data_IF_050595260594
#
_entry.id   IF_050595260594
#
_cell.length_a   1.000
_cell.length_b   1.000
_cell.length_c   1.000
_cell.angle_alpha   90.00
_cell.angle_beta   90.00
_cell.angle_gamma   90.00
#
_symmetry.space_group_name_H-M   'P 1'
#
loop_
_entity.id
_entity.type
_entity.pdbx_description
1 polymer ?
#
# COMPACT_ATOMS: atom_id res chain seq x y z
N UNK A 1 -19.01 15.61 9.97
CA UNK A 1 -17.23 15.14 9.68
C UNK A 1 -17.47 15.30 7.96
N UNK A 2 -16.13 15.88 7.28
CA UNK A 2 -16.74 15.96 5.51
C UNK A 2 -16.45 14.39 4.97
N UNK A 3 -16.69 13.66 3.98
CA UNK A 3 -16.49 12.77 3.23
C UNK A 3 -14.81 12.07 3.32
N UNK A 4 -14.33 13.41 2.98
CA UNK A 4 -12.60 13.16 2.51
C UNK A 4 -12.02 12.60 4.10
N UNK A 5 -12.63 13.36 5.35
CA UNK A 5 -12.18 13.44 6.79
C UNK A 5 -12.35 11.70 7.01
N UNK A 6 -13.63 11.65 6.63
CA UNK A 6 -13.98 9.88 7.23
C UNK A 6 -13.25 8.80 6.33
N UNK A 7 -12.90 9.42 4.96
CA UNK A 7 -12.16 8.45 3.97
C UNK A 7 -10.53 8.20 4.87
N UNK A 8 -10.11 9.52 4.75
CA UNK A 8 -8.70 9.44 5.91
C UNK A 8 -8.69 8.42 7.18
N UNK A 9 -9.43 8.86 7.62
CA UNK A 9 -9.50 7.83 8.73
C UNK A 9 -10.05 6.54 8.83
N UNK A 10 -10.66 5.94 7.72
CA UNK A 10 -10.78 5.06 7.56
C UNK A 10 -9.73 4.40 6.31
N UNK A 11 -8.95 5.31 5.41
CA UNK A 11 -7.45 4.51 5.04
C UNK A 11 -6.44 4.29 5.58
N UNK A 12 -6.48 5.14 6.95
CA UNK A 12 -5.20 4.90 8.03
C UNK A 12 -5.77 3.51 8.72
N UNK A 13 -7.08 3.44 9.32
CA UNK A 13 -7.38 2.33 9.78
C UNK A 13 -7.33 0.88 9.29
N UNK A 14 -7.56 0.94 7.84
CA UNK A 14 -7.82 -0.32 7.22
C UNK A 14 -6.34 -0.74 6.76
N UNK A 15 -4.97 0.12 6.79
CA UNK A 15 -3.89 0.07 6.33
C UNK A 15 -3.39 -0.68 7.48
N UNK A 16 -3.06 -0.10 8.86
CA UNK A 16 -3.03 -0.68 9.83
C UNK A 16 -3.55 -1.56 10.52
N UNK A 17 -4.75 -1.66 10.27
CA UNK A 17 -5.83 -3.12 10.33
C UNK A 17 -4.77 -3.98 9.50
N UNK A 18 -4.36 -4.48 8.33
CA UNK A 18 -4.08 -5.05 7.51
C UNK A 18 -2.27 -5.27 7.77
N UNK A 19 -1.61 -4.48 8.16
CA UNK A 19 -0.50 -5.10 8.90
C UNK A 19 -0.84 -5.35 9.96
N UNK A 20 -1.43 -5.41 10.89
CA UNK A 20 -2.39 -6.27 11.99
C UNK A 20 -2.34 -7.81 11.94
N UNK A 21 -3.21 -7.88 10.72
CA UNK A 21 -3.63 -8.99 10.67
C UNK A 21 -2.76 -9.68 9.77
N UNK A 22 -1.32 -9.20 9.11
CA UNK A 22 -0.39 -9.67 8.19
C UNK A 22 0.88 -10.20 9.24
N UNK A 23 0.57 -9.04 10.41
CA UNK A 23 1.87 -9.48 11.16
C UNK A 23 1.13 -10.81 11.99
N UNK A 24 -0.26 -10.99 12.77
CA UNK A 24 -0.66 -11.68 12.86
C UNK A 24 -0.18 -13.37 12.44
N UNK A 25 -1.06 -13.14 11.24
CA UNK A 25 -0.46 -14.26 10.32
C UNK A 25 0.80 -14.91 10.24
N UNK A 26 1.48 -14.13 10.30
CA UNK A 26 3.34 -14.45 9.88
C UNK A 26 3.66 -15.07 11.59
N UNK A 27 3.41 -14.53 12.41
CA UNK A 27 3.97 -15.25 13.44
C UNK A 27 3.03 -16.33 13.82
N UNK A 28 1.69 -16.27 13.77
CA UNK A 28 0.44 -17.43 14.28
C UNK A 28 1.45 -18.93 12.89
N UNK A 29 1.68 -18.80 11.42
CA UNK A 29 2.42 -19.50 10.69
C UNK A 29 3.78 -19.63 10.29
N UNK A 30 4.18 -18.85 11.10
CA UNK A 30 5.89 -18.73 11.36
C UNK A 30 6.47 -18.32 9.62
N UNK A 31 5.43 -18.05 9.10
CA UNK A 31 5.79 -17.58 7.61
C UNK A 31 6.73 -16.99 7.39
N UNK A 32 7.90 -16.68 6.17
CA UNK A 32 8.86 -15.45 6.50
C UNK A 32 8.10 -14.17 5.86
N UNK A 33 9.32 -13.03 6.29
CA UNK A 33 9.12 -11.55 6.18
C UNK A 33 8.75 -11.25 4.61
N UNK A 34 9.21 -12.23 3.61
CA UNK A 34 9.10 -11.87 2.27
C UNK A 34 7.18 -12.45 1.91
N UNK A 35 6.66 -13.14 2.04
CA UNK A 35 5.17 -13.90 2.11
C UNK A 35 4.96 -12.90 3.00
N UNK A 36 4.95 -12.64 4.17
CA UNK A 36 4.07 -11.47 4.87
C UNK A 36 4.23 -9.89 4.11
N UNK A 37 5.32 -9.81 3.55
CA UNK A 37 5.45 -8.43 2.64
C UNK A 37 4.52 -8.55 1.73
N UNK A 38 4.61 -9.44 1.02
CA UNK A 38 3.64 -9.62 -0.33
C UNK A 38 2.46 -9.35 -0.05
N UNK A 39 1.79 -10.02 1.01
CA UNK A 39 0.38 -9.90 1.76
C UNK A 39 0.04 -8.37 1.88
N UNK A 40 1.03 -7.65 2.87
CA UNK A 40 0.64 -6.48 2.84
C UNK A 40 0.80 -5.50 1.81
N UNK A 41 1.07 -6.00 0.57
CA UNK A 41 1.75 -4.82 -0.63
C UNK A 41 0.01 -5.40 -1.40
N UNK A 42 -0.39 -6.42 -0.99
CA UNK A 42 -1.52 -6.44 -1.92
C UNK A 42 -2.71 -6.09 -1.06
N UNK A 43 -2.89 -6.09 -0.02
CA UNK A 43 -3.71 -5.51 0.77
C UNK A 43 -3.71 -3.84 0.70
N UNK A 44 -2.30 -3.49 0.97
CA UNK A 44 -2.38 -1.70 0.69
C UNK A 44 -3.10 -1.51 -0.33
N UNK A 45 -2.37 -2.55 -1.69
CA UNK A 45 -2.63 -1.55 -2.91
C UNK A 45 -4.20 -1.62 -3.19
N UNK A 46 -5.35 -2.46 -2.35
CA UNK A 46 -6.59 -2.32 -2.41
C UNK A 46 -7.10 -0.81 -2.07
N UNK A 47 -6.32 -0.17 -1.20
CA UNK A 47 -6.73 0.89 -0.68
C UNK A 47 -7.07 2.09 -1.56
N UNK A 48 -6.75 2.29 -2.93
CA UNK A 48 -7.15 2.52 -3.77
C UNK A 48 -8.48 2.89 -4.35
N UNK A 49 -9.29 1.35 -4.22
CA UNK A 49 -10.78 1.88 -3.89
C UNK A 49 -11.15 2.65 -2.53
N UNK A 50 -10.92 3.15 -1.42
CA UNK A 50 -11.35 3.82 -0.93
C UNK A 50 -10.48 5.51 -1.53
N UNK A 51 -9.91 5.53 -1.73
CA UNK A 51 -9.27 6.60 -2.59
C UNK A 51 -10.68 7.13 -3.39
N UNK A 52 -10.65 6.67 -4.35
CA UNK A 52 -11.67 6.35 -5.57
C UNK A 52 -13.12 6.60 -4.98
N UNK A 53 -13.41 6.19 -3.79
CA UNK A 53 -14.97 6.17 -3.48
C UNK A 53 -15.28 7.73 -2.30
N UNK A 54 -14.01 7.79 -1.56
CA UNK A 54 -13.95 8.75 -0.82
C UNK A 54 -13.49 9.62 -0.58
N UNK A 55 -12.23 9.95 -1.91
CA UNK A 55 -12.10 11.50 -2.10
C UNK A 55 -11.90 12.58 -3.42
N UNK A 56 -12.76 13.59 -3.68
CA UNK A 56 -12.71 14.15 -4.38
C UNK A 56 -12.02 14.99 -5.41
N UNK A 57 -10.65 15.51 -3.90
CA UNK A 57 -9.62 16.30 -4.26
C UNK A 57 -8.47 15.58 -4.52
N UNK A 58 -7.40 15.74 -5.10
CA UNK A 58 -6.06 15.30 -5.03
C UNK A 58 -5.36 15.23 -4.34
N UNK A 59 -5.13 16.37 -3.43
CA UNK A 59 -4.49 16.62 -2.25
C UNK A 59 -4.69 16.26 -1.11
N UNK A 60 -5.70 15.52 -0.75
CA UNK A 60 -6.34 14.96 0.19
C UNK A 60 -6.03 13.37 -0.20
N UNK A 61 -6.27 13.11 -1.41
CA UNK A 61 -5.97 11.38 -1.87
C UNK A 61 -4.37 10.93 -1.89
N UNK A 62 -3.78 12.38 -1.84
CA UNK A 62 -2.03 12.23 -1.84
C UNK A 62 -1.64 11.61 -0.32
N UNK A 63 -2.50 12.22 0.70
CA UNK A 63 -1.80 12.27 1.92
C UNK A 63 -1.60 10.82 2.14
N UNK A 64 -2.50 9.68 2.29
CA UNK A 64 -2.21 8.47 2.68
C UNK A 64 -0.72 8.04 2.22
N UNK A 65 -0.84 8.02 0.96
CA UNK A 65 0.38 7.60 -0.11
C UNK A 65 1.92 8.33 0.47
N UNK A 66 1.88 9.22 0.95
CA UNK A 66 2.96 10.46 1.52
C UNK A 66 3.30 9.85 2.42
N UNK A 67 2.21 9.90 3.34
CA UNK A 67 2.26 9.48 4.83
C UNK A 67 2.79 8.05 5.15
N UNK A 68 2.74 7.09 4.10
CA UNK A 68 3.41 5.96 3.77
C UNK A 68 4.24 5.68 3.23
N UNK A 69 5.05 6.21 2.36
CA UNK A 69 6.41 6.85 2.05
C UNK A 69 7.70 7.23 3.36
N UNK A 70 6.70 7.91 4.63
CA UNK A 70 7.27 8.50 5.49
C UNK A 70 7.45 7.23 6.33
N UNK A 71 6.46 6.82 6.91
CA UNK A 71 6.41 5.23 7.21
C UNK A 71 7.31 4.38 7.35
N UNK A 72 7.34 4.11 5.62
CA UNK A 72 8.48 3.05 5.51
C UNK A 72 9.28 3.47 5.66
N UNK A 73 9.81 4.46 4.54
CA UNK A 73 11.13 5.20 4.94
C UNK A 73 11.49 5.06 6.58
N UNK A 74 10.54 5.31 7.98
CA UNK A 74 11.00 5.16 9.24
C UNK A 74 11.67 3.76 9.15
N UNK A 75 10.36 2.73 9.18
CA UNK A 75 10.54 1.71 9.32
C UNK A 75 11.82 0.83 8.69
N UNK A 76 12.62 1.08 7.53
CA UNK A 76 13.61 0.85 6.90
C UNK A 76 14.58 1.46 7.65
N UNK A 77 14.84 2.95 7.83
CA UNK A 77 15.68 3.00 8.86
C UNK A 77 15.81 2.75 10.43
N UNK A 78 14.68 2.10 11.19
CA UNK A 78 14.86 2.09 12.19
C UNK A 78 14.05 0.01 12.67
N UNK A 79 13.60 0.04 11.95
CA UNK A 79 13.34 -1.54 11.50
C UNK A 79 11.70 -1.96 12.47
N UNK A 80 11.02 -1.04 12.39
CA UNK A 80 9.79 -0.39 13.46
C UNK A 80 9.02 -1.86 13.01
N UNK A 81 8.29 -2.40 11.62
CA UNK A 81 7.81 -3.01 10.81
C UNK A 81 8.07 -4.18 9.92
N UNK A 82 8.72 -5.43 11.20
CA UNK A 82 9.22 -6.28 10.70
C UNK A 82 8.98 -7.02 9.82
N UNK A 83 7.46 -7.45 9.67
CA UNK A 83 6.72 -7.75 8.79
C UNK A 83 6.71 -7.04 7.10
N UNK A 84 7.24 -6.19 7.34
CA UNK A 84 7.41 -5.31 6.39
C UNK A 84 8.48 -5.37 5.65
N UNK A 85 10.04 -6.01 6.34
CA UNK A 85 11.22 -5.56 6.13
C UNK A 85 11.62 -7.47 5.43
N UNK A 86 12.49 -6.87 4.13
CA UNK A 86 13.48 -8.14 4.23
C UNK A 86 14.62 -8.30 5.24
N UNK A 87 14.97 -10.07 4.80
CA UNK A 87 16.30 -10.25 5.48
C UNK A 87 17.18 -9.35 5.17
N UNK A 88 17.24 -8.68 3.74
CA UNK A 88 18.30 -7.89 3.24
C UNK A 88 17.75 -6.57 3.28
N UNK A 89 18.06 -5.60 3.48
CA UNK A 89 17.96 -3.90 3.60
C UNK A 89 17.79 -3.78 2.49
N UNK A 90 16.62 -3.79 1.57
CA UNK A 90 16.01 -3.49 -0.03
C UNK A 90 15.05 -2.50 0.28
N UNK A 91 15.13 -1.07 -0.27
CA UNK A 91 14.31 -0.12 -0.08
C UNK A 91 12.88 -0.04 -1.13
N UNK A 92 12.99 -1.32 -1.85
CA UNK A 92 12.00 -1.83 -2.33
C UNK A 92 10.25 -1.10 -1.45
N UNK A 93 10.44 -1.53 -0.44
CA UNK A 93 9.11 -1.38 0.18
C UNK A 93 9.31 0.31 0.58
N UNK A 94 9.89 1.47 -0.25
CA UNK A 94 9.85 2.53 -0.24
C UNK A 94 9.37 2.77 -1.82
N UNK A 95 9.82 2.58 -2.87
CA UNK A 95 9.53 2.43 -4.21
C UNK A 95 8.13 1.92 -4.14
N UNK A 96 6.89 1.45 -3.37
CA UNK A 96 5.64 1.37 -3.69
C UNK A 96 5.11 1.68 -3.37
N UNK A 97 4.98 2.58 -2.20
CA UNK A 97 4.14 3.88 -1.93
C UNK A 97 4.85 4.94 -2.86
N UNK A 98 5.69 4.88 -3.58
CA UNK A 98 6.31 6.63 -4.16
C UNK A 98 5.45 5.74 -5.46
N UNK A 99 5.01 4.88 -6.12
CA UNK A 99 4.52 4.67 -7.06
C UNK A 99 3.09 4.92 -7.31
N UNK A 100 2.55 4.51 -5.64
CA UNK A 100 1.44 4.51 -5.45
C UNK A 100 0.83 6.28 -5.69
N UNK A 101 1.71 6.49 -4.72
CA UNK A 101 1.78 8.08 -4.97
C UNK A 101 1.35 9.13 -6.54
N UNK A 102 2.19 8.49 -7.14
CA UNK A 102 2.27 8.98 -8.66
C UNK A 102 1.14 8.74 -9.33
N UNK A 103 0.68 7.37 -9.53
CA UNK A 103 -0.08 6.90 -9.77
C UNK A 103 -1.45 7.76 -9.56
N UNK A 104 -1.56 7.66 -8.42
CA UNK A 104 -2.91 8.54 -7.36
C UNK A 104 -2.92 10.07 -8.40
N UNK A 105 -2.08 10.92 -7.88
CA UNK A 105 -1.75 12.28 -8.61
C UNK A 105 -2.20 11.40 -10.38
N UNK A 106 -1.39 11.08 -10.96
CA UNK A 106 -1.99 11.25 -12.27
C UNK A 106 -4.00 10.39 -12.33
N UNK A 107 -4.27 9.54 -11.63
CA UNK A 107 -5.66 9.32 -11.42
C UNK A 107 -6.62 10.85 -11.28
N UNK A 108 -5.98 11.73 -10.40
CA UNK A 108 -6.81 12.92 -10.08
C UNK A 108 -6.54 13.84 -11.21
N UNK A 109 -5.62 13.82 -11.76
CA UNK A 109 -5.16 15.11 -12.58
C UNK A 109 -6.06 14.65 -14.03
N UNK A 110 -5.90 13.51 -14.21
CA UNK A 110 -6.69 12.90 -16.03
C UNK A 110 -8.07 12.25 -15.93
N UNK A 111 -8.51 13.28 -15.26
CA UNK A 111 -10.29 12.79 -14.94
C UNK A 111 -11.10 12.32 -15.84
N UNK A 112 -10.77 12.22 -17.33
CA UNK A 112 -11.51 11.40 -18.33
C UNK A 112 -11.12 9.84 -18.54
N UNK A 113 -9.68 9.82 -18.21
CA UNK A 113 -8.75 8.79 -18.25
C UNK A 113 -8.42 8.04 -16.45
N UNK A 114 -9.29 8.24 -15.80
CA UNK A 114 -9.23 7.88 -14.26
C UNK A 114 -8.50 6.09 -14.42
N UNK A 115 -9.23 5.57 -15.61
CA UNK A 115 -9.00 3.39 -15.36
C UNK A 115 -7.97 3.44 -15.73
N UNK A 116 -6.78 4.29 -16.18
CA UNK A 116 -5.26 4.24 -17.02
C UNK A 116 -4.20 3.71 -15.82
N UNK A 117 -4.80 4.91 -14.70
CA UNK A 117 -3.13 5.05 -12.90
C UNK A 117 -3.92 3.40 -12.63
N UNK A 118 -5.62 3.70 -12.63
CA UNK A 118 -6.45 2.47 -12.26
C UNK A 118 -5.73 1.05 -12.18
N UNK A 119 -5.72 0.95 -13.23
CA UNK A 119 -5.03 -0.47 -13.89
C UNK A 119 -3.91 -0.54 -13.74
N UNK A 120 -2.79 0.63 -13.91
CA UNK A 120 -1.54 0.44 -13.18
C UNK A 120 -1.04 -0.05 -12.05
N UNK A 121 -2.05 0.33 -11.20
CA UNK A 121 -1.73 0.31 -9.58
C UNK A 121 -2.16 -0.91 -9.47
N UNK A 122 -3.38 -1.51 -10.06
CA UNK A 122 -4.00 -3.04 -9.92
C UNK A 122 -3.36 -3.82 -10.67
N UNK A 123 -2.43 -4.03 -11.31
CA UNK A 123 -0.87 -4.43 -12.28
C UNK A 123 -0.29 -4.64 -11.36
N UNK A 124 0.54 -3.77 -10.92
CA UNK A 124 1.59 -3.63 -9.50
C UNK A 124 1.03 -4.70 -8.08
N UNK A 125 0.08 -4.22 -7.98
CA UNK A 125 -0.80 -4.80 -6.73
C UNK A 125 -0.42 -6.15 -6.95
N UNK A 126 -1.25 -6.52 -7.66
CA UNK A 126 -2.00 -8.19 -7.88
C UNK A 126 -0.85 -8.86 -8.50
N UNK A 127 -0.41 -8.62 -9.84
CA UNK A 127 1.04 -8.87 -10.74
C UNK A 127 2.13 -8.99 -9.71
N UNK A 128 2.51 -8.18 -9.02
CA UNK A 128 3.74 -8.37 -8.40
C UNK A 128 3.91 -9.57 -6.88
N UNK A 129 2.18 -9.18 -6.40
CA UNK A 129 2.05 -9.93 -5.49
C UNK A 129 1.53 -11.14 -5.45
N UNK A 130 0.87 -11.28 -6.64
CA UNK A 130 0.79 -13.21 -7.15
C UNK A 130 2.11 -13.57 -8.00
N UNK A 131 2.98 -12.88 -8.32
CA UNK A 131 4.03 -13.17 -9.50
C UNK A 131 4.94 -14.10 -8.18
N UNK A 132 4.77 -13.35 -7.23
CA UNK A 132 6.09 -13.93 -6.01
C UNK A 132 5.02 -15.05 -5.10
N UNK A 133 4.23 -15.01 -4.68
CA UNK A 133 3.31 -16.32 -4.04
C UNK A 133 3.30 -17.61 -5.06
N UNK A 134 3.22 -17.04 -6.42
CA UNK A 134 3.05 -18.84 -7.18
C UNK A 134 4.51 -18.90 -7.86
N UNK A 135 5.40 -18.24 -8.11
CA UNK A 135 6.76 -18.57 -8.78
C UNK A 135 7.34 -18.75 -7.74
N UNK A 136 7.12 -19.33 -6.60
CA UNK A 136 8.61 -19.64 -5.54
C UNK A 136 7.75 -20.93 -4.76
N UNK A 137 6.71 -21.85 -5.87
CA UNK A 137 6.77 -22.97 -5.80
C UNK A 137 7.60 -24.10 -7.03
#
# INVERSE_FOLDING_TARGET
MSRDVLGLILSFAYVFFMIFIATLIQKLFKLSNDFSRKIIHIAVGNWIFFALYYFEDWYIAIIGPVAFILINFLSYKFTIFKAMELEEKNPGTIYYPISLAICTLFTYSQKPLLILPYLGIMAMTWGDGMAAVIGKQ
#
